data_IF_673137044439
#
_entry.id   IF_673137044439
#
_cell.length_a   1.000
_cell.length_b   1.000
_cell.length_c   1.000
_cell.angle_alpha   90.00
_cell.angle_beta   90.00
_cell.angle_gamma   90.00
#
_symmetry.space_group_name_H-M   'P 1'
#
loop_
_entity.id
_entity.type
_entity.pdbx_description
1 polymer ?
#
# COMPACT_ATOMS: atom_id res chain seq x y z
N UNK A 1 -27.37 -11.59 -23.20
CA UNK A 1 -26.24 -12.48 -22.60
C UNK A 1 -26.97 -11.70 -20.65
N UNK A 2 -27.35 -12.24 -20.09
CA UNK A 2 -27.94 -12.45 -18.99
C UNK A 2 -26.54 -12.07 -17.90
N UNK A 3 -26.11 -10.98 -16.96
CA UNK A 3 -25.45 -10.77 -15.90
C UNK A 3 -25.20 -12.23 -15.17
N UNK A 4 -23.98 -12.91 -15.08
CA UNK A 4 -24.18 -13.92 -14.38
C UNK A 4 -24.51 -13.66 -12.89
N UNK A 5 -25.15 -14.13 -12.02
CA UNK A 5 -25.51 -13.66 -10.77
C UNK A 5 -24.18 -13.93 -9.44
N UNK A 6 -23.29 -14.60 -10.34
CA UNK A 6 -22.18 -14.54 -9.72
C UNK A 6 -20.89 -13.78 -9.73
N UNK A 7 -20.86 -12.47 -11.07
CA UNK A 7 -20.14 -11.84 -11.08
C UNK A 7 -21.09 -10.55 -9.73
N UNK A 8 -21.77 -10.57 -10.08
CA UNK A 8 -22.46 -9.47 -8.88
C UNK A 8 -22.29 -9.93 -7.50
N UNK A 9 -22.07 -10.93 -7.21
CA UNK A 9 -21.22 -11.77 -5.62
C UNK A 9 -20.09 -11.70 -5.59
N UNK A 10 -19.51 -11.73 -6.55
CA UNK A 10 -17.98 -11.12 -6.62
C UNK A 10 -17.70 -10.06 -6.43
N UNK A 11 -18.67 -9.05 -6.64
CA UNK A 11 -17.96 -7.56 -7.59
C UNK A 11 -18.04 -7.06 -5.94
N UNK A 12 -19.62 -7.70 -4.87
CA UNK A 12 -20.33 -7.40 -3.53
C UNK A 12 -19.11 -7.63 -2.72
N UNK A 13 -18.87 -8.89 -2.89
CA UNK A 13 -17.76 -9.26 -1.87
C UNK A 13 -16.49 -8.49 -2.13
N UNK A 14 -15.71 -8.30 -3.05
CA UNK A 14 -14.74 -7.24 -3.16
C UNK A 14 -14.58 -6.40 -2.70
N UNK A 15 -15.93 -5.47 -2.99
CA UNK A 15 -16.09 -3.91 -2.43
C UNK A 15 -16.42 -3.91 -0.93
N UNK A 16 -17.15 -4.62 -0.59
CA UNK A 16 -17.69 -4.58 0.75
C UNK A 16 -16.99 -4.07 2.25
N UNK A 17 -15.39 -4.47 1.79
CA UNK A 17 -14.43 -3.96 3.00
C UNK A 17 -13.96 -2.29 2.45
N UNK A 18 -13.67 -2.15 1.15
CA UNK A 18 -13.59 -0.49 1.18
C UNK A 18 -15.27 0.40 1.45
N UNK A 19 -16.50 -0.01 0.81
CA UNK A 19 -17.30 0.38 0.57
C UNK A 19 -17.87 0.93 2.43
N UNK A 20 -17.50 -0.48 3.37
CA UNK A 20 -17.83 -0.20 4.95
C UNK A 20 -16.87 0.92 5.03
N UNK A 21 -15.60 0.53 4.47
CA UNK A 21 -14.40 1.68 5.10
C UNK A 21 -15.16 2.96 4.83
N UNK A 22 -15.39 3.46 3.80
CA UNK A 22 -15.93 4.24 3.25
C UNK A 22 -17.05 4.95 4.03
N UNK A 23 -17.95 4.32 4.37
CA UNK A 23 -19.32 4.35 5.47
C UNK A 23 -18.49 5.00 7.08
N UNK A 24 -17.73 4.17 7.59
CA UNK A 24 -16.95 4.49 8.80
C UNK A 24 -16.52 6.50 8.45
N UNK A 25 -15.77 5.79 7.21
CA UNK A 25 -14.66 7.75 6.72
C UNK A 25 -16.05 8.67 6.91
N UNK A 26 -17.17 8.42 6.32
CA UNK A 26 -18.18 9.88 6.12
C UNK A 26 -18.43 9.74 7.16
N UNK A 27 -19.24 8.84 8.08
CA UNK A 27 -19.63 8.86 9.46
C UNK A 27 -18.80 9.76 10.51
N UNK A 28 -17.64 9.60 10.27
CA UNK A 28 -16.70 10.14 11.15
C UNK A 28 -16.23 11.58 10.79
N UNK A 29 -16.64 12.00 8.87
CA UNK A 29 -16.24 13.47 8.43
C UNK A 29 -17.97 14.11 8.77
N UNK A 30 -19.06 13.37 9.24
CA UNK A 30 -20.12 14.10 9.67
C UNK A 30 -20.21 15.02 11.23
N UNK A 31 -19.44 13.92 11.65
CA UNK A 31 -19.12 14.60 13.05
C UNK A 31 -18.59 15.63 13.48
N UNK A 32 -18.13 15.80 12.27
CA UNK A 32 -16.87 16.76 12.29
C UNK A 32 -17.09 18.23 11.50
N UNK A 33 -18.67 18.08 10.69
CA UNK A 33 -19.32 19.74 10.13
C UNK A 33 -18.38 19.48 8.88
N UNK A 34 -17.60 18.25 8.21
CA UNK A 34 -16.94 17.99 6.91
C UNK A 34 -17.75 17.27 6.12
N UNK A 35 -17.31 17.30 4.75
CA UNK A 35 -18.42 16.89 3.62
C UNK A 35 -18.01 15.22 3.53
N UNK A 36 -19.40 14.42 3.52
CA UNK A 36 -19.84 13.19 4.04
C UNK A 36 -19.32 12.67 2.80
N UNK A 37 -19.71 13.24 1.63
CA UNK A 37 -19.34 12.59 0.33
C UNK A 37 -17.77 12.24 -0.22
N UNK A 38 -17.13 13.51 0.21
CA UNK A 38 -15.91 13.58 0.27
C UNK A 38 -14.65 12.72 0.80
N UNK A 39 -15.36 12.18 1.84
CA UNK A 39 -14.72 11.39 2.72
C UNK A 39 -15.15 10.15 2.84
N UNK A 40 -16.34 10.09 2.32
CA UNK A 40 -16.86 8.56 1.58
C UNK A 40 -15.98 7.35 0.46
N UNK A 41 -15.69 8.84 -0.68
CA UNK A 41 -14.97 8.50 -2.06
C UNK A 41 -13.88 8.17 -1.68
N UNK A 42 -13.29 9.06 -0.62
CA UNK A 42 -12.02 9.01 -0.06
C UNK A 42 -11.91 7.80 0.64
N UNK A 43 -12.41 7.19 1.36
CA UNK A 43 -12.46 5.89 2.10
C UNK A 43 -12.09 4.71 1.14
N UNK A 44 -13.36 4.88 0.12
CA UNK A 44 -13.59 3.87 -0.51
C UNK A 44 -12.44 3.59 -1.52
N UNK A 45 -11.50 4.65 -1.86
CA UNK A 45 -10.18 4.63 -2.95
C UNK A 45 -9.03 4.05 -2.34
N UNK A 46 -9.20 4.77 -0.79
CA UNK A 46 -7.61 4.66 -0.11
C UNK A 46 -7.12 3.10 0.21
N UNK A 47 -8.34 2.28 0.66
CA UNK A 47 -8.21 0.53 0.81
C UNK A 47 -7.89 0.35 -0.38
N UNK A 48 -8.17 0.23 -1.51
CA UNK A 48 -7.52 -0.44 -2.88
C UNK A 48 -5.89 0.08 -3.14
N UNK A 49 -6.26 1.73 -2.82
CA UNK A 49 -4.50 2.57 -3.62
C UNK A 49 -3.89 1.96 -2.54
N UNK A 50 -4.12 1.70 -1.18
CA UNK A 50 -3.00 1.29 -0.18
C UNK A 50 -2.46 -0.05 -0.41
N UNK A 51 -3.49 -1.22 -0.84
CA UNK A 51 -3.58 -2.52 -1.01
C UNK A 51 -2.35 -2.37 -1.95
N UNK A 52 -2.77 -1.75 -3.22
CA UNK A 52 -1.69 -1.95 -4.69
C UNK A 52 -0.45 -1.33 -4.19
N UNK A 53 -0.34 -0.23 -3.42
CA UNK A 53 1.02 0.38 -3.11
C UNK A 53 1.54 -0.61 -1.61
N UNK A 54 1.38 -1.37 -1.09
CA UNK A 54 1.57 -2.46 -0.27
C UNK A 54 2.47 -3.31 -0.75
N UNK A 55 1.34 -3.70 -2.10
CA UNK A 55 1.92 -4.86 -2.61
C UNK A 55 3.25 -4.21 -4.00
N UNK A 56 3.08 -3.56 -4.08
CA UNK A 56 4.13 -2.83 -4.80
C UNK A 56 5.43 -2.69 -4.43
N UNK A 57 5.78 -1.91 -3.13
CA UNK A 57 6.94 -1.97 -2.01
C UNK A 57 7.36 -3.44 -1.76
N UNK A 58 6.14 -4.43 -1.17
CA UNK A 58 6.80 -5.93 -0.90
C UNK A 58 6.98 -6.51 -2.65
N UNK A 59 6.69 -6.15 -3.86
CA UNK A 59 7.34 -6.61 -4.57
C UNK A 59 8.97 -6.26 -5.45
N UNK A 60 9.12 -4.86 -4.82
CA UNK A 60 10.38 -4.24 -4.61
C UNK A 60 11.48 -4.87 -4.12
N UNK A 61 11.23 -5.51 -2.86
CA UNK A 61 11.98 -6.00 -1.64
C UNK A 61 11.94 -7.51 -2.04
N UNK A 62 11.45 -8.01 -2.73
CA UNK A 62 12.09 -9.67 -3.82
C UNK A 62 12.30 -9.33 -5.00
N UNK A 63 12.54 -8.20 -5.90
CA UNK A 63 13.54 -8.54 -7.18
C UNK A 63 14.85 -7.87 -6.24
N UNK A 64 15.02 -7.27 -5.19
CA UNK A 64 16.55 -6.74 -4.70
C UNK A 64 17.17 -7.76 -4.06
N UNK A 65 16.20 -8.88 -3.88
CA UNK A 65 17.12 -10.16 -2.86
C UNK A 65 17.78 -10.75 -4.24
N UNK A 66 17.76 -10.97 -5.29
CA UNK A 66 18.88 -11.88 -6.11
C UNK A 66 19.86 -10.63 -6.97
N UNK A 67 19.61 -9.70 -6.65
CA UNK A 67 20.76 -9.12 -7.13
C UNK A 67 22.42 -9.37 -5.76
N UNK A 68 23.30 -9.85 -6.16
CA UNK A 68 24.72 -9.32 -5.21
C UNK A 68 24.90 -8.39 -5.36
N UNK A 69 24.65 -7.57 -3.78
CA UNK A 69 25.36 -6.31 -3.58
C UNK A 69 26.71 -6.24 -3.87
N UNK A 70 26.79 -5.44 -5.19
CA UNK A 70 28.14 -5.19 -5.53
C UNK A 70 28.12 -3.84 -4.32
N UNK A 71 28.88 -4.19 -2.89
CA UNK A 71 29.73 -3.71 -2.52
C UNK A 71 30.94 -3.13 -2.87
N UNK A 72 30.79 -2.38 -4.13
CA UNK A 72 31.94 -1.57 -3.82
C UNK A 72 32.50 -0.60 -2.48
N UNK A 73 33.01 -1.51 -2.46
CA UNK A 73 33.95 -1.74 -1.03
C UNK A 73 34.39 -0.38 -1.34
N UNK A 74 33.94 1.00 -0.42
CA UNK A 74 33.90 2.00 -0.47
C UNK A 74 35.08 2.86 -0.01
N UNK A 75 36.01 3.29 -0.45
CA UNK A 75 37.38 3.65 0.24
C UNK A 75 37.59 4.14 1.20
N UNK A 76 36.13 4.81 2.13
CA UNK A 76 36.01 4.48 3.30
C UNK A 76 36.22 3.93 4.23
N UNK A 77 36.11 2.80 3.97
CA UNK A 77 35.98 0.98 4.33
C UNK A 77 37.53 0.83 4.49
N UNK A 78 38.15 1.36 3.72
CA UNK A 78 39.95 0.85 3.48
C UNK A 78 40.61 1.78 4.36
N UNK A 79 39.75 2.94 4.80
CA UNK A 79 40.81 3.82 5.60
C UNK A 79 39.71 3.78 7.22
N UNK A 80 38.89 3.01 7.62
CA UNK A 80 38.62 2.81 8.74
C UNK A 80 39.96 1.32 9.14
N UNK A 81 39.53 0.18 8.26
CA UNK A 81 40.55 -0.99 8.64
C UNK A 81 42.25 -0.32 8.75
N UNK A 82 42.50 0.59 8.43
CA UNK A 82 44.21 1.39 8.24
C UNK A 82 44.10 2.13 9.53
N UNK A 83 43.09 2.51 10.57
CA UNK A 83 43.05 3.50 11.48
C UNK A 83 43.07 2.77 12.88
N UNK A 84 42.94 1.11 12.51
CA UNK A 84 42.33 0.46 13.81
C UNK A 84 43.88 -0.87 14.34
N UNK A 85 44.65 -0.17 13.81
CA UNK A 85 45.93 -0.79 13.73
C UNK A 85 47.67 0.01 13.88
N UNK A 86 47.24 1.40 14.70
CA UNK A 86 48.45 1.81 15.37
C UNK A 86 48.11 2.16 16.79
#
# INVERSE_FOLDING_TARGET
MRPDRELFVVLGLLWSAPVAFGYFCAWWAQQRGRSAFGWFLFGCFLLPVAGLWLLAINGDDRDSRGKPKDKSIGRGDLLATRKDVI
#
